data_IF_973168179745
#
_entry.id   IF_973168179745
#
_cell.length_a   1.000
_cell.length_b   1.000
_cell.length_c   1.000
_cell.angle_alpha   90.00
_cell.angle_beta   90.00
_cell.angle_gamma   90.00
#
_symmetry.space_group_name_H-M   'P 1'
#
loop_
_entity.id
_entity.type
_entity.pdbx_description
1 polymer ?
#
# COMPACT_ATOMS: atom_id res chain seq x y z
N UNK A 1 -15.53 10.05 56.85
CA UNK A 1 -14.35 10.24 55.92
C UNK A 1 -14.04 9.41 54.42
N UNK A 2 -14.89 8.28 54.83
CA UNK A 2 -14.61 7.18 53.85
C UNK A 2 -15.30 7.20 52.77
N UNK A 3 -16.25 8.21 52.02
CA UNK A 3 -16.62 8.12 50.84
C UNK A 3 -16.18 8.67 50.28
N UNK A 4 -15.05 9.30 50.36
CA UNK A 4 -14.63 10.53 49.00
C UNK A 4 -13.40 9.65 48.24
N UNK A 5 -12.99 8.73 48.67
CA UNK A 5 -11.52 7.66 48.31
C UNK A 5 -12.08 7.04 47.46
N UNK A 6 -13.43 6.28 46.92
CA UNK A 6 -14.24 6.20 45.84
C UNK A 6 -14.22 7.11 44.82
N UNK A 7 -14.76 8.35 44.69
CA UNK A 7 -14.55 8.79 43.56
C UNK A 7 -12.95 9.38 42.49
N UNK A 8 -11.98 9.03 43.48
CA UNK A 8 -10.67 9.37 42.42
C UNK A 8 -9.90 8.50 41.89
N UNK A 9 -10.95 7.19 41.85
CA UNK A 9 -9.92 5.99 41.28
C UNK A 9 -10.77 5.84 40.17
N UNK A 10 -11.54 5.94 39.73
CA UNK A 10 -12.46 6.56 38.20
C UNK A 10 -11.44 6.74 37.38
N UNK A 11 -10.91 8.13 37.44
CA UNK A 11 -10.31 8.85 36.45
C UNK A 11 -9.11 8.11 36.13
N UNK A 12 -8.42 6.81 36.78
CA UNK A 12 -7.23 6.81 36.57
C UNK A 12 -7.71 5.78 35.61
N UNK A 13 -8.60 4.85 35.79
CA UNK A 13 -9.00 3.47 34.73
C UNK A 13 -8.95 4.17 33.42
N UNK A 14 -9.51 5.62 33.41
CA UNK A 14 -9.75 6.26 32.01
C UNK A 14 -8.04 6.58 31.57
N UNK A 15 -7.46 6.61 32.10
CA UNK A 15 -5.99 7.07 31.34
C UNK A 15 -4.70 5.95 31.42
N UNK A 16 -4.95 4.87 31.63
CA UNK A 16 -4.76 3.74 31.10
C UNK A 16 -5.11 2.85 29.70
N UNK A 17 -6.07 3.37 29.58
CA UNK A 17 -6.99 2.79 28.29
C UNK A 17 -6.53 3.74 27.14
N UNK A 18 -6.09 5.06 27.43
CA UNK A 18 -5.60 6.16 26.18
C UNK A 18 -3.96 5.66 25.74
N UNK A 19 -3.43 4.67 26.66
CA UNK A 19 -1.73 4.60 26.17
C UNK A 19 -1.70 3.74 24.83
N UNK A 20 -2.61 2.43 25.38
CA UNK A 20 -2.41 1.48 24.38
C UNK A 20 -3.07 1.94 22.51
N UNK A 21 -3.84 2.72 22.75
CA UNK A 21 -4.51 3.80 21.61
C UNK A 21 -3.46 4.87 20.74
N UNK A 22 -3.17 5.63 21.59
CA UNK A 22 -1.89 6.58 20.96
C UNK A 22 -0.69 5.64 20.31
N UNK A 23 -0.17 4.40 20.72
CA UNK A 23 0.78 3.55 20.68
C UNK A 23 0.76 2.45 19.09
N UNK A 24 -0.58 2.55 19.12
CA UNK A 24 -0.99 1.66 18.13
C UNK A 24 -1.60 2.90 16.50
N UNK A 25 -2.00 4.27 16.77
CA UNK A 25 -1.99 4.83 16.15
C UNK A 25 -0.51 6.23 15.74
N UNK A 26 0.43 5.98 16.44
CA UNK A 26 2.16 6.26 16.47
C UNK A 26 2.87 5.16 15.61
N UNK A 27 2.59 3.96 15.87
CA UNK A 27 2.93 3.20 15.36
C UNK A 27 2.40 3.16 13.61
N UNK A 28 1.38 3.57 13.14
CA UNK A 28 0.92 3.40 12.24
C UNK A 28 1.46 4.53 11.27
N UNK A 29 1.58 5.56 12.37
CA UNK A 29 2.10 6.79 11.59
C UNK A 29 3.65 7.05 11.32
N UNK A 30 4.91 5.69 12.47
CA UNK A 30 5.84 5.59 11.66
C UNK A 30 5.71 4.58 10.60
N UNK A 31 5.06 3.70 10.26
CA UNK A 31 4.89 3.34 9.12
C UNK A 31 4.97 4.26 7.68
N UNK A 32 4.50 5.57 7.80
CA UNK A 32 4.32 6.52 6.91
C UNK A 32 5.40 7.21 6.43
N UNK A 33 6.28 6.81 7.81
CA UNK A 33 8.09 7.94 7.53
C UNK A 33 9.24 6.35 7.20
N UNK A 34 8.23 5.05 6.54
CA UNK A 34 9.16 3.86 6.45
C UNK A 34 9.60 4.36 4.62
N UNK A 35 10.83 4.16 4.72
CA UNK A 35 10.97 3.31 2.86
C UNK A 35 10.48 2.53 2.65
N UNK A 36 10.20 2.67 1.36
CA UNK A 36 9.49 1.40 0.23
C UNK A 36 10.34 1.17 -0.86
N UNK A 37 10.54 -0.13 -1.18
CA UNK A 37 11.88 -0.73 -1.82
C UNK A 37 11.18 -2.25 -2.53
N UNK A 38 10.50 -1.83 -4.48
CA UNK A 38 9.99 -3.04 -5.01
C UNK A 38 11.34 -3.87 -4.87
N UNK A 39 11.64 -5.06 -4.12
CA UNK A 39 12.34 -6.12 -4.35
C UNK A 39 12.17 -7.29 -5.67
N UNK A 40 10.95 -7.95 -5.87
CA UNK A 40 10.16 -8.03 -6.76
C UNK A 40 9.10 -7.92 -7.53
N UNK A 41 8.63 -8.29 -8.82
CA UNK A 41 7.56 -8.22 -8.85
C UNK A 41 7.15 -9.70 -9.64
N UNK A 42 6.86 -10.66 -8.32
CA UNK A 42 7.17 -12.18 -9.29
C UNK A 42 6.17 -12.69 -10.20
N UNK A 43 4.99 -11.89 -10.49
CA UNK A 43 4.14 -12.04 -11.52
C UNK A 43 3.66 -11.20 -11.79
N UNK A 44 3.25 -10.40 -12.70
CA UNK A 44 2.61 -9.11 -13.29
C UNK A 44 1.77 -9.99 -14.69
N UNK A 45 0.60 -9.76 -14.89
CA UNK A 45 -0.20 -10.00 -15.70
C UNK A 45 -1.17 -8.99 -16.21
N UNK A 46 -1.01 -8.61 -17.58
CA UNK A 46 -1.97 -7.53 -18.21
C UNK A 46 -2.81 -8.00 -19.09
N UNK A 47 -4.08 -8.51 -18.95
CA UNK A 47 -4.76 -8.96 -19.86
C UNK A 47 -4.50 -10.00 -20.42
N UNK A 48 -4.18 -11.22 -19.20
CA UNK A 48 -3.32 -12.44 -19.14
C UNK A 48 -2.38 -12.20 -19.98
N UNK A 49 -1.02 -11.73 -20.51
CA UNK A 49 -0.20 -11.32 -20.92
C UNK A 49 1.17 -11.13 -19.29
N UNK A 50 1.76 -12.20 -19.39
CA UNK A 50 2.77 -12.13 -18.55
C UNK A 50 3.78 -10.83 -18.71
N UNK A 51 3.66 -9.71 -18.03
CA UNK A 51 5.03 -8.59 -18.35
C UNK A 51 5.93 -9.15 -18.35
N UNK A 52 6.24 -9.67 -17.32
CA UNK A 52 8.30 -10.22 -17.13
C UNK A 52 8.82 -10.82 -18.71
N UNK A 53 8.14 -11.26 -19.63
CA UNK A 53 8.54 -11.55 -20.87
C UNK A 53 9.24 -10.18 -21.86
N UNK A 54 8.84 -9.07 -21.05
CA UNK A 54 9.46 -8.01 -21.91
C UNK A 54 10.53 -6.80 -21.11
N UNK A 55 10.98 -8.19 -19.55
CA UNK A 55 12.19 -7.48 -19.08
C UNK A 55 13.67 -7.42 -19.84
N UNK A 56 14.12 -6.33 -19.37
CA UNK A 56 15.25 -5.89 -20.13
C UNK A 56 14.83 -5.46 -21.20
N UNK A 57 13.65 -5.22 -22.02
CA UNK A 57 13.54 -4.27 -23.62
C UNK A 57 13.09 -2.77 -22.99
N UNK A 58 13.66 -1.85 -23.90
CA UNK A 58 14.13 -0.59 -23.78
C UNK A 58 12.55 0.56 -23.53
N UNK A 59 12.04 -0.31 -24.54
CA UNK A 59 10.05 0.26 -24.83
C UNK A 59 9.20 -0.76 -25.07
N UNK A 60 8.20 -0.96 -24.15
CA UNK A 60 6.71 -1.86 -24.16
C UNK A 60 5.86 -1.19 -24.58
N UNK A 61 5.57 -1.67 -26.18
CA UNK A 61 4.39 -1.45 -27.08
C UNK A 61 2.96 -2.12 -26.49
N UNK A 62 2.99 -1.81 -25.33
CA UNK A 62 1.10 -2.33 -25.10
C UNK A 62 -0.03 -2.49 -25.93
N UNK A 63 0.11 -1.31 -27.02
CA UNK A 63 -0.81 -1.20 -28.11
C UNK A 63 -0.80 -2.33 -28.89
N UNK A 64 0.37 -2.90 -28.83
CA UNK A 64 0.24 -3.87 -30.10
C UNK A 64 -0.01 -5.36 -29.86
N UNK A 65 -0.43 -5.42 -28.20
CA UNK A 65 -1.26 -6.78 -27.89
C UNK A 65 -2.54 -7.18 -28.28
N UNK A 66 -2.16 -8.11 -28.97
CA UNK A 66 -3.76 -8.52 -29.67
C UNK A 66 -4.89 -8.69 -28.17
N UNK A 67 -4.65 -9.42 -26.87
CA UNK A 67 -5.54 -8.90 -25.59
C UNK A 67 -5.61 -7.73 -25.34
N UNK A 68 -5.24 -7.01 -25.15
CA UNK A 68 -5.32 -5.72 -24.72
C UNK A 68 -6.36 -4.60 -26.05
N UNK A 69 -6.17 -4.90 -27.51
CA UNK A 69 -7.38 -5.06 -27.99
C UNK A 69 -8.60 -5.15 -27.43
N UNK A 70 -8.94 -6.70 -27.74
CA UNK A 70 -10.14 -7.26 -26.89
C UNK A 70 -10.78 -6.76 -25.87
N UNK A 71 -9.24 -6.57 -24.68
CA UNK A 71 -9.65 -5.97 -23.67
C UNK A 71 -10.81 -4.27 -23.52
N UNK A 72 -10.05 -3.81 -24.42
CA UNK A 72 -10.38 -1.99 -24.93
C UNK A 72 -12.24 -2.67 -25.19
N UNK A 73 -12.25 -3.48 -26.11
CA UNK A 73 -13.42 -3.52 -26.79
C UNK A 73 -14.38 -3.88 -25.37
N UNK A 74 -13.89 -4.90 -24.72
CA UNK A 74 -14.55 -5.19 -24.00
C UNK A 74 -14.94 -4.59 -22.71
N UNK A 75 -14.38 -3.35 -22.54
CA UNK A 75 -13.77 -2.64 -21.89
C UNK A 75 -13.32 -3.20 -20.25
N UNK A 76 -12.61 -4.52 -20.22
CA UNK A 76 -11.93 -5.33 -19.30
C UNK A 76 -10.99 -5.59 -19.72
N UNK A 77 -9.75 -4.92 -19.21
CA UNK A 77 -8.47 -5.33 -19.12
C UNK A 77 -7.78 -5.35 -17.60
N UNK A 78 -7.83 -6.91 -17.23
CA UNK A 78 -7.53 -7.34 -16.00
C UNK A 78 -5.81 -7.03 -15.35
N UNK A 79 -5.84 -6.37 -14.88
CA UNK A 79 -4.13 -6.74 -13.96
C UNK A 79 -3.97 -7.39 -12.83
N UNK A 80 -3.33 -8.26 -13.08
CA UNK A 80 -3.22 -8.64 -11.75
C UNK A 80 -1.12 -8.98 -11.59
N UNK A 81 -1.06 -8.24 -10.29
CA UNK A 81 0.32 -8.44 -9.54
C UNK A 81 0.67 -8.96 -8.28
N UNK A 82 1.75 -9.64 -8.15
CA UNK A 82 2.26 -10.57 -7.12
C UNK A 82 3.61 -9.73 -6.65
N UNK A 83 3.77 -8.48 -5.92
CA UNK A 83 4.98 -7.32 -5.38
C UNK A 83 5.66 -7.85 -4.37
N UNK A 84 6.74 -7.90 -3.97
CA UNK A 84 7.25 -8.00 -3.20
C UNK A 84 8.25 -6.46 -2.34
N UNK A 85 8.02 -6.29 -1.48
CA UNK A 85 8.13 -4.98 -0.87
C UNK A 85 9.07 -4.74 0.05
N UNK A 86 10.35 -4.29 0.24
CA UNK A 86 11.25 -4.49 1.30
C UNK A 86 10.93 -2.85 1.98
N UNK A 87 10.30 -2.64 3.40
CA UNK A 87 9.64 -1.31 4.10
C UNK A 87 11.13 -1.44 5.29
N UNK A 88 11.55 -0.40 4.95
CA UNK A 88 12.86 -0.06 5.85
C UNK A 88 11.97 0.89 6.49
N UNK A 89 12.07 0.80 8.17
CA UNK A 89 12.10 1.70 9.15
C UNK A 89 13.39 2.95 9.62
N UNK A 90 13.11 4.02 9.25
CA UNK A 90 14.62 5.20 9.68
C UNK A 90 13.83 5.70 11.15
N UNK A 91 12.86 5.34 11.57
CA UNK A 91 12.68 6.48 13.01
C UNK A 91 13.08 4.86 13.87
N UNK A 92 13.15 6.12 15.00
CA UNK A 92 13.09 5.44 16.63
C UNK A 92 12.20 4.90 17.17
N UNK A 93 10.83 5.14 16.05
CA UNK A 93 9.18 4.63 16.94
C UNK A 93 9.62 2.74 15.75
N UNK A 94 9.12 1.82 17.19
CA UNK A 94 8.33 1.03 16.08
C UNK A 94 7.55 1.22 14.94
N UNK A 95 7.40 0.59 14.00
CA UNK A 95 6.10 0.96 12.82
C UNK A 95 5.60 -0.41 12.51
N UNK A 96 4.50 -0.46 13.28
CA UNK A 96 3.58 -1.79 12.97
C UNK A 96 1.61 -1.29 12.81
N UNK A 97 1.35 -1.92 12.16
CA UNK A 97 0.27 -2.03 12.03
C UNK A 97 -0.75 -3.73 12.02
N UNK A 98 -1.80 -3.95 12.13
CA UNK A 98 -2.38 -5.03 12.91
C UNK A 98 -3.09 -5.56 11.33
N UNK A 99 -4.33 -4.58 11.23
CA UNK A 99 -5.27 -4.85 10.05
C UNK A 99 -5.31 -3.50 9.23
N UNK A 100 -5.41 -3.39 8.13
CA UNK A 100 -5.95 -1.90 7.76
C UNK A 100 -6.02 -2.37 6.35
N UNK A 101 -6.81 -1.53 5.84
CA UNK A 101 -7.65 -1.33 4.35
C UNK A 101 -6.62 -0.37 3.73
N UNK A 102 -6.34 -0.49 2.45
CA UNK A 102 -5.58 0.51 1.78
C UNK A 102 -5.80 0.67 0.11
N UNK A 103 -5.83 1.79 0.06
CA UNK A 103 -5.98 2.60 -1.43
C UNK A 103 -4.51 2.78 -2.03
N UNK A 104 -4.27 2.65 -3.49
CA UNK A 104 -3.05 2.95 -3.68
C UNK A 104 -4.03 3.98 -5.17
N UNK A 105 -3.17 5.14 -5.28
CA UNK A 105 -4.07 6.19 -6.02
C UNK A 105 -2.45 6.14 -7.16
N UNK A 106 -2.97 6.56 -8.33
CA UNK A 106 -1.71 7.39 -9.42
C UNK A 106 -1.91 8.34 -9.52
N UNK A 107 -1.62 9.65 -9.56
CA UNK A 107 -2.19 10.95 -9.76
C UNK A 107 -3.00 11.69 -9.42
N UNK A 108 -3.41 10.62 -8.26
CA UNK A 108 -4.68 11.69 -6.91
C UNK A 108 -5.62 10.16 -7.70
N UNK A 109 -6.36 9.78 -8.65
CA UNK A 109 -7.41 8.69 -9.15
C UNK A 109 -6.75 7.28 -8.00
N UNK A 110 -7.90 6.40 -7.69
CA UNK A 110 -8.03 5.46 -7.04
C UNK A 110 -7.69 4.24 -8.22
N UNK A 111 -6.64 3.91 -7.95
CA UNK A 111 -6.51 2.20 -8.69
C UNK A 111 -6.77 0.95 -8.05
N UNK A 112 -5.86 1.19 -6.88
CA UNK A 112 -6.00 -0.15 -5.99
C UNK A 112 -6.79 0.20 -5.23
N UNK A 113 -7.52 -0.96 -4.28
CA UNK A 113 -8.02 -0.74 -2.96
C UNK A 113 -8.12 -2.59 -2.67
N UNK A 114 -7.48 -2.80 -1.31
CA UNK A 114 -7.53 -3.80 -0.99
C UNK A 114 -7.44 -3.96 1.11
N UNK A 115 -7.58 -5.26 1.39
CA UNK A 115 -7.02 -5.16 2.92
C UNK A 115 -5.78 -5.79 2.97
N UNK A 116 -5.39 -5.81 4.21
CA UNK A 116 -3.82 -6.65 4.87
C UNK A 116 -4.82 -6.61 6.24
N UNK A 117 -5.18 -8.37 6.02
CA UNK A 117 -5.29 -8.47 7.62
C UNK A 117 -4.43 -9.31 8.40
N UNK A 118 -3.08 -9.25 8.38
CA UNK A 118 -2.01 -9.95 9.30
C UNK A 118 -1.30 -8.16 9.67
N UNK A 119 -0.76 -8.70 10.81
CA UNK A 119 0.18 -7.56 11.67
C UNK A 119 1.57 -7.51 10.71
N UNK A 120 1.75 -6.24 10.29
CA UNK A 120 3.11 -5.98 9.39
C UNK A 120 3.45 -5.13 10.71
N UNK A 121 5.10 -5.54 11.33
CA UNK A 121 6.00 -4.98 12.07
C UNK A 121 7.42 -4.46 11.78
N UNK A 122 7.67 -3.52 11.73
CA UNK A 122 9.17 -3.44 11.59
C UNK A 122 9.43 -2.36 12.51
N UNK A 123 10.82 -3.19 12.66
CA UNK A 123 11.79 -2.72 13.84
C UNK A 123 12.51 -1.24 13.81
N UNK A 124 12.55 -0.72 15.06
CA UNK A 124 13.22 0.81 14.58
C UNK A 124 14.24 1.15 14.17
N UNK A 125 15.34 1.94 14.04
CA UNK A 125 16.46 1.96 13.92
C UNK A 125 17.20 1.59 12.59
N UNK A 126 16.57 1.19 11.47
CA UNK A 126 17.29 0.99 9.96
C UNK A 126 16.20 -0.40 10.04
N UNK A 127 15.39 -1.23 11.05
CA UNK A 127 15.01 -2.45 11.01
C UNK A 127 14.28 -2.62 9.32
N UNK A 128 14.19 -3.61 9.05
CA UNK A 128 13.75 -3.91 7.88
C UNK A 128 12.21 -5.27 7.56
N UNK A 129 11.48 -5.30 6.86
CA UNK A 129 10.58 -6.25 6.71
C UNK A 129 10.08 -6.45 5.03
N UNK A 130 10.10 -7.92 4.73
CA UNK A 130 9.42 -7.69 2.85
C UNK A 130 7.94 -8.09 3.67
N UNK A 131 7.32 -7.87 2.57
CA UNK A 131 5.94 -7.82 2.50
C UNK A 131 5.33 -8.11 1.24
N UNK A 132 5.09 -9.41 0.91
CA UNK A 132 4.04 -9.58 -0.17
C UNK A 132 2.52 -8.98 -0.12
N UNK A 133 2.61 -7.80 -1.25
CA UNK A 133 1.44 -7.48 -2.06
C UNK A 133 0.92 -8.10 -3.06
N UNK A 134 -0.40 -8.10 -2.84
CA UNK A 134 -1.14 -8.68 -4.10
C UNK A 134 -2.20 -7.70 -4.15
N UNK A 135 -2.23 -7.73 -6.19
CA UNK A 135 -3.25 -6.60 -6.76
C UNK A 135 -4.27 -7.36 -7.79
N UNK A 136 -5.09 -7.03 -7.85
CA UNK A 136 -6.28 -7.28 -8.90
C UNK A 136 -6.79 -6.29 -9.43
N UNK A 137 -7.40 -5.95 -10.26
CA UNK A 137 -8.49 -4.73 -10.64
C UNK A 137 -8.52 -4.56 -12.01
N UNK A 138 -9.08 -3.91 -12.55
CA UNK A 138 -9.09 -3.60 -14.35
C UNK A 138 -9.01 -2.37 -14.86
N UNK A 139 -7.75 -2.14 -15.11
CA UNK A 139 -6.99 -1.83 -15.61
C UNK A 139 -7.63 -0.13 -17.07
N UNK A 140 -8.70 -0.79 -17.15
CA UNK A 140 -9.16 -0.06 -18.71
C UNK A 140 -9.22 1.32 -18.47
N UNK A 141 -9.89 2.12 -16.92
CA UNK A 141 -10.08 3.34 -16.62
C UNK A 141 -8.23 3.88 -16.86
N UNK A 142 -7.24 2.91 -16.28
CA UNK A 142 -5.97 3.40 -16.15
C UNK A 142 -5.15 3.71 -17.37
N UNK A 143 -5.56 3.21 -18.14
CA UNK A 143 -5.50 3.08 -19.43
C UNK A 143 -5.80 4.34 -20.52
N UNK A 144 -7.05 4.53 -20.31
CA UNK A 144 -8.02 5.17 -21.65
C UNK A 144 -7.91 6.85 -20.97
N UNK A 145 -7.83 6.85 -19.10
CA UNK A 145 -8.05 8.37 -18.96
C UNK A 145 -6.61 8.97 -18.92
N UNK A 146 -6.67 9.93 -19.60
CA UNK A 146 -5.50 10.58 -19.93
C UNK A 146 -4.64 11.32 -18.42
N UNK A 147 -5.26 11.68 -17.59
CA UNK A 147 -4.64 11.63 -16.90
C UNK A 147 -3.92 10.40 -15.65
N UNK A 148 -4.34 9.35 -15.53
CA UNK A 148 -3.66 8.30 -15.00
C UNK A 148 -3.07 7.50 -15.82
N UNK A 149 -3.08 7.13 -17.26
CA UNK A 149 -2.79 6.61 -18.40
C UNK A 149 -0.82 6.59 -18.65
N UNK A 150 -0.47 7.63 -18.22
CA UNK A 150 1.43 8.25 -18.86
C UNK A 150 1.67 7.38 -17.12
N UNK A 151 1.17 7.49 -15.71
CA UNK A 151 1.46 7.52 -14.94
C UNK A 151 1.28 5.89 -14.81
N UNK A 152 0.25 5.20 -15.19
CA UNK A 152 -0.03 3.56 -15.76
C UNK A 152 1.22 2.95 -16.48
N UNK A 153 1.53 3.32 -17.27
CA UNK A 153 2.32 2.57 -18.32
C UNK A 153 3.76 2.98 -17.93
N UNK A 154 4.34 4.01 -17.03
CA UNK A 154 5.69 3.55 -16.35
C UNK A 154 5.41 2.95 -15.21
N UNK A 155 4.24 2.87 -14.37
CA UNK A 155 4.26 1.88 -13.40
C UNK A 155 4.25 0.44 -14.37
N UNK A 156 3.73 -0.09 -14.97
CA UNK A 156 4.16 -1.28 -15.68
C UNK A 156 4.82 -1.21 -16.30
N UNK A 157 5.55 -0.35 -16.29
CA UNK A 157 7.38 -0.42 -16.91
C UNK A 157 7.99 -1.01 -15.90
N UNK A 158 7.96 -0.22 -14.77
CA UNK A 158 8.63 -0.79 -13.74
C UNK A 158 8.43 -1.77 -12.93
N UNK A 159 7.09 -2.62 -13.39
CA UNK A 159 6.62 -3.84 -12.75
C UNK A 159 7.71 -5.13 -13.76
N UNK A 160 7.63 -4.51 -15.08
CA UNK A 160 7.89 -5.49 -15.71
C UNK A 160 9.70 -5.90 -16.01
N UNK A 161 10.49 -4.87 -15.43
CA UNK A 161 12.01 -4.89 -15.35
C UNK A 161 12.25 -4.10 -16.78
N UNK A 162 11.72 -2.89 -17.49
CA UNK A 162 12.52 -2.47 -18.35
C UNK A 162 13.15 -1.33 -18.12
N UNK A 163 14.84 -1.39 -18.83
CA UNK A 163 15.82 -0.72 -18.68
C UNK A 163 15.49 0.74 -18.28
N UNK A 164 14.91 1.62 -19.05
CA UNK A 164 14.63 2.89 -18.77
C UNK A 164 13.43 3.34 -18.19
N UNK A 165 12.89 2.08 -17.47
CA UNK A 165 11.50 2.84 -16.47
C UNK A 165 12.13 4.28 -16.23
N UNK A 166 11.05 4.82 -16.04
CA UNK A 166 10.77 6.02 -15.44
C UNK A 166 10.17 6.23 -13.58
N UNK A 167 10.85 6.23 -12.85
CA UNK A 167 10.31 6.10 -11.11
C UNK A 167 9.05 6.29 -11.03
N UNK A 168 7.85 5.81 -10.75
CA UNK A 168 6.63 6.08 -10.56
C UNK A 168 6.19 6.54 -9.00
N UNK A 169 5.76 7.53 -8.99
CA UNK A 169 5.08 8.33 -8.05
C UNK A 169 3.51 7.42 -7.46
N UNK A 170 3.63 6.85 -6.46
CA UNK A 170 2.59 6.67 -5.88
C UNK A 170 1.95 6.94 -4.57
N UNK A 171 0.64 7.53 -4.24
CA UNK A 171 -0.40 7.70 -2.57
C UNK A 171 -0.66 6.38 -2.98
N UNK A 172 -0.21 6.32 -0.98
CA UNK A 172 -0.74 5.09 -0.65
C UNK A 172 -1.54 5.51 0.76
N UNK A 173 -2.52 5.31 0.95
CA UNK A 173 -3.77 5.31 1.67
C UNK A 173 -3.74 4.68 2.28
N UNK A 174 -3.55 4.31 3.76
CA UNK A 174 -3.90 3.46 4.45
C UNK A 174 -5.00 3.97 5.84
N UNK A 175 -6.27 3.31 6.03
CA UNK A 175 -7.07 2.70 6.93
C UNK A 175 -6.52 1.92 8.18
N UNK A 176 -6.19 1.81 9.43
CA UNK A 176 -5.59 1.20 10.46
C UNK A 176 -7.07 0.25 10.90
N UNK A 177 -6.93 -0.44 11.51
CA UNK A 177 -8.04 -1.28 12.06
C UNK A 177 -6.94 -1.03 13.77
N UNK A 178 -8.03 -0.22 14.65
CA UNK A 178 -6.85 -0.17 16.02
C UNK A 178 -7.96 -0.86 17.08
N UNK A 179 -7.35 -1.79 17.73
CA UNK A 179 -7.82 -2.65 18.86
C UNK A 179 -7.95 -1.67 20.05
N UNK A 180 -9.39 -1.51 20.78
CA UNK A 180 -10.13 -1.15 21.88
C UNK A 180 -9.91 -2.01 22.72
N UNK A 181 -9.81 -2.94 23.61
CA UNK A 181 -10.30 -3.56 24.75
C UNK A 181 -10.25 -5.02 23.82
N UNK A 182 -11.81 -5.24 23.51
CA UNK A 182 -13.16 -6.23 22.94
C UNK A 182 -13.00 -6.02 22.03
N UNK A 183 -12.67 -4.77 21.11
CA UNK A 183 -13.55 -4.12 19.95
C UNK A 183 -12.65 -3.89 18.99
N UNK A 184 -12.69 -4.03 17.94
CA UNK A 184 -11.66 -3.67 16.83
C UNK A 184 -12.32 -2.44 16.14
N UNK A 185 -11.93 -1.51 15.80
CA UNK A 185 -12.71 -0.14 15.30
C UNK A 185 -11.70 0.16 14.01
N UNK A 186 -12.11 0.82 12.84
CA UNK A 186 -11.66 1.42 12.11
C UNK A 186 -11.15 3.15 12.51
N UNK A 187 -9.97 3.02 12.60
CA UNK A 187 -9.36 4.91 12.39
C UNK A 187 -10.14 5.69 11.88
N UNK A 188 -10.99 6.66 11.83
CA UNK A 188 -11.61 8.07 11.64
C UNK A 188 -11.26 8.05 10.04
N UNK A 189 -9.81 7.96 9.51
CA UNK A 189 -9.73 8.73 8.04
C UNK A 189 -8.76 7.77 7.51
N UNK A 190 -7.82 8.14 6.37
CA UNK A 190 -6.61 7.29 5.43
C UNK A 190 -5.40 8.10 6.39
N UNK A 191 -4.65 7.42 6.91
CA UNK A 191 -2.93 8.02 6.91
C UNK A 191 -2.62 8.01 5.53
N UNK A 192 -2.06 9.22 4.54
CA UNK A 192 -1.65 9.21 3.76
C UNK A 192 -0.22 9.55 3.13
N UNK A 193 0.62 8.50 2.54
CA UNK A 193 2.20 8.60 2.09
C UNK A 193 2.30 8.83 0.79
N UNK A 194 3.02 9.62 0.04
CA UNK A 194 3.75 9.61 -1.18
C UNK A 194 4.75 8.35 -1.03
N UNK A 195 4.96 7.84 -2.15
CA UNK A 195 5.74 7.05 -2.58
C UNK A 195 6.66 6.95 -3.48
N UNK A 196 8.04 6.78 -4.14
CA UNK A 196 8.63 6.72 -5.33
C UNK A 196 8.67 4.95 -5.44
N UNK A 197 8.59 4.37 -6.24
CA UNK A 197 8.58 3.03 -6.53
C UNK A 197 9.22 3.39 -7.94
N UNK A 198 10.59 2.23 -8.31
CA UNK A 198 11.45 2.04 -8.95
C UNK A 198 12.63 1.31 -8.90
N UNK A 199 13.44 0.65 -9.65
CA UNK A 199 14.20 0.20 -9.28
C UNK A 199 15.64 1.07 -9.17
#
# INVERSE_FOLDING_TARGET
MKKYTLILLLPILFLLSRCGVNKQVQQAKALGKCRFELVSADSVYLAGVNMKQFEGQNNINLGSLPRLAMGFISKSIPLDARLVLKITNPTAETAAINQFEYKILLRNSEVFTGYVNHRVEVAPVGGTMRVPIVISTNAYHLITDEKTRDAFADLVQNFSGAKNARKSVITIKIKPTLDLGNKSINYPGYITFEKEIGR
#
